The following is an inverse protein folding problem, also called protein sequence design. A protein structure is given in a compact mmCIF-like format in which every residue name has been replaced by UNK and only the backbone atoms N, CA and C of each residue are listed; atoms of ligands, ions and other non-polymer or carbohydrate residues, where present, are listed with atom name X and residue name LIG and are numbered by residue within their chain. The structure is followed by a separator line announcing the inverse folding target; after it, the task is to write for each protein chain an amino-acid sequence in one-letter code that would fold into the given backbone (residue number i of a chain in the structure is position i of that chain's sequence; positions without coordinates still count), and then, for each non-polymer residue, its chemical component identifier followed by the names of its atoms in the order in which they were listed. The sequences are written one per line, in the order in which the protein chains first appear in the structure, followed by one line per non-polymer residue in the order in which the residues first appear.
data_IF_902717121427
#
_entry.id   IF_902717121427
#
_cell.length_a   1.000
_cell.length_b   1.000
_cell.length_c   1.000
_cell.angle_alpha   90.00
_cell.angle_beta   90.00
_cell.angle_gamma   90.00
#
_symmetry.space_group_name_H-M   'P 1'
#
loop_
_entity.id
_entity.type
_entity.pdbx_description
1 polymer ?
#
# COMPACT_ATOMS: atom_id res chain seq x y z
N UNK A 1 10.98 -22.35 -10.86
CA UNK A 1 11.96 -21.44 -10.83
C UNK A 1 11.76 -20.64 -9.29
N UNK A 2 12.87 -20.46 -9.29
CA UNK A 2 12.90 -19.41 -7.55
C UNK A 2 12.13 -18.00 -8.16
N UNK A 3 12.00 -17.52 -7.13
CA UNK A 3 11.24 -15.70 -7.43
C UNK A 3 12.25 -14.86 -7.31
N UNK A 4 11.98 -13.99 -8.08
CA UNK A 4 13.04 -12.78 -8.94
C UNK A 4 12.37 -11.50 -8.57
N UNK A 5 12.72 -10.53 -7.94
CA UNK A 5 12.60 -8.94 -7.95
C UNK A 5 13.70 -8.29 -8.16
N UNK A 6 13.13 -7.10 -9.08
CA UNK A 6 13.49 -5.96 -9.22
C UNK A 6 14.03 -5.15 -7.93
N UNK A 7 15.51 -5.08 -7.73
CA UNK A 7 15.29 -4.30 -6.08
C UNK A 7 15.78 -2.84 -6.14
N UNK A 8 15.21 -2.48 -6.64
CA UNK A 8 15.35 -0.64 -6.15
C UNK A 8 16.26 -0.18 -5.88
N UNK A 9 17.19 -0.88 -4.27
CA UNK A 9 18.34 -0.26 -3.81
C UNK A 9 19.82 -0.99 -4.55
N UNK A 10 19.59 -2.00 -5.68
CA UNK A 10 20.84 -2.31 -6.12
C UNK A 10 20.84 -2.27 -7.75
N UNK A 11 19.16 -1.93 -8.19
CA UNK A 11 19.03 -1.40 -9.14
C UNK A 11 19.16 -2.97 -10.14
N UNK A 12 18.95 -4.66 -9.54
CA UNK A 12 19.21 -5.23 -9.90
C UNK A 12 18.08 -6.30 -10.03
N UNK A 13 17.87 -7.43 -10.39
CA UNK A 13 17.25 -8.87 -10.31
C UNK A 13 18.13 -9.20 -9.71
N UNK A 14 17.49 -9.46 -8.32
CA UNK A 14 17.81 -10.25 -7.08
C UNK A 14 16.93 -11.56 -6.70
N UNK A 15 17.28 -12.88 -6.64
CA UNK A 15 16.46 -14.08 -5.92
C UNK A 15 16.26 -13.74 -4.35
N UNK A 16 14.85 -13.77 -4.46
CA UNK A 16 13.99 -13.40 -3.27
C UNK A 16 14.26 -14.92 -2.11
N UNK A 17 14.58 -14.22 -0.90
CA UNK A 17 14.89 -15.18 -0.18
C UNK A 17 13.83 -14.49 1.38
N UNK A 18 12.51 -15.38 1.91
CA UNK A 18 12.05 -15.05 2.78
C UNK A 18 12.74 -15.07 4.38
N UNK A 19 12.43 -13.84 5.36
CA UNK A 19 13.65 -13.08 5.94
C UNK A 19 12.86 -14.37 7.41
N UNK A 20 11.87 -14.58 7.44
CA UNK A 20 11.19 -15.90 8.54
C UNK A 20 11.83 -16.90 8.10
N UNK A 21 12.44 -17.82 9.45
CA UNK A 21 13.05 -19.16 9.66
C UNK A 21 12.50 -20.23 8.97
N UNK A 22 11.46 -20.20 8.69
CA UNK A 22 10.79 -21.16 7.95
C UNK A 22 10.46 -20.96 6.70
N UNK A 23 11.17 -20.22 5.99
CA UNK A 23 11.40 -20.02 4.53
C UNK A 23 9.74 -19.86 3.98
N UNK A 24 8.77 -19.66 4.94
CA UNK A 24 7.11 -19.57 4.42
C UNK A 24 6.26 -18.43 5.08
N UNK A 25 6.84 -17.44 5.78
CA UNK A 25 5.77 -15.85 5.92
C UNK A 25 6.81 -15.15 5.10
N UNK A 26 6.15 -14.26 4.59
CA UNK A 26 6.89 -12.98 4.03
C UNK A 26 5.86 -11.70 5.00
N UNK A 27 6.50 -10.84 4.65
CA UNK A 27 5.82 -9.76 5.47
C UNK A 27 6.32 -8.41 4.19
N UNK A 28 4.77 -7.46 3.93
CA UNK A 28 5.18 -6.71 2.87
C UNK A 28 4.27 -5.57 3.43
N UNK A 29 5.12 -4.45 3.59
CA UNK A 29 4.50 -2.95 3.64
C UNK A 29 4.59 -2.19 2.24
N UNK A 30 3.02 -1.47 1.97
CA UNK A 30 3.04 -0.73 1.03
C UNK A 30 2.46 0.67 1.27
N UNK A 31 2.85 1.22 0.40
CA UNK A 31 2.37 3.04 0.83
C UNK A 31 0.56 2.69 0.47
N UNK A 32 -0.28 3.20 1.45
CA UNK A 32 -1.29 3.51 1.41
C UNK A 32 -1.93 5.10 0.58
N UNK A 33 -3.13 5.65 0.74
CA UNK A 33 -3.58 6.90 0.38
C UNK A 33 -3.43 8.10 1.34
N UNK A 34 -2.99 8.92 0.85
CA UNK A 34 -3.38 10.60 1.57
C UNK A 34 -4.78 10.63 1.14
N UNK A 35 -5.67 10.89 2.86
CA UNK A 35 -7.15 10.81 1.92
C UNK A 35 -7.52 12.08 2.20
N UNK A 36 -7.33 12.86 1.12
CA UNK A 36 -7.51 14.40 0.48
C UNK A 36 -8.35 14.35 -0.40
N UNK A 37 -8.36 13.32 -0.85
CA UNK A 37 -9.29 13.66 -2.37
C UNK A 37 -9.88 11.69 -2.73
N UNK A 38 -10.99 11.98 -3.40
CA UNK A 38 -10.89 10.39 -4.30
C UNK A 38 -9.90 9.61 -4.74
N UNK A 39 -9.45 8.44 -4.66
CA UNK A 39 -8.31 7.75 -5.62
C UNK A 39 -8.63 7.88 -6.80
N UNK A 40 -7.62 8.22 -7.50
CA UNK A 40 -7.47 8.09 -9.09
C UNK A 40 -6.62 6.78 -10.16
N UNK A 41 -6.83 6.86 -11.38
CA UNK A 41 -6.59 5.66 -11.78
C UNK A 41 -5.29 5.08 -11.27
N UNK A 42 -4.32 6.80 -11.49
CA UNK A 42 -3.05 6.50 -10.85
C UNK A 42 -2.55 5.65 -9.25
N UNK A 43 -3.77 5.47 -8.68
CA UNK A 43 -3.41 4.76 -7.53
C UNK A 43 -4.12 3.89 -7.37
N UNK A 44 -4.85 3.09 -8.27
CA UNK A 44 -5.71 1.90 -8.03
C UNK A 44 -4.46 1.21 -9.20
N UNK A 45 -3.71 1.58 -10.30
CA UNK A 45 -2.64 0.90 -10.72
C UNK A 45 -1.67 0.36 -9.44
N UNK A 46 -1.28 0.42 -8.88
CA UNK A 46 -0.55 1.02 -7.71
C UNK A 46 -0.88 -0.65 -6.81
N UNK A 47 -2.28 -0.03 -6.31
CA UNK A 47 -3.01 -1.50 -5.71
C UNK A 47 -3.23 -2.56 -5.56
N UNK A 48 -3.70 -2.71 -7.64
CA UNK A 48 -3.93 -3.75 -8.05
C UNK A 48 -2.87 -4.22 -8.44
N UNK A 49 -1.36 -3.67 -8.12
CA UNK A 49 -0.05 -4.19 -8.94
C UNK A 49 0.34 -4.98 -7.22
N UNK A 50 0.29 -4.25 -6.25
CA UNK A 50 0.24 -4.69 -4.74
C UNK A 50 -0.86 -6.31 -4.09
N UNK A 51 -2.05 -6.56 -4.78
CA UNK A 51 -3.25 -7.20 -4.70
C UNK A 51 -2.46 -8.56 -5.81
N UNK A 52 -2.14 -8.40 -6.65
CA UNK A 52 -1.35 -9.41 -7.67
C UNK A 52 -0.54 -9.69 -7.15
N UNK A 53 0.60 -9.11 -6.35
CA UNK A 53 1.90 -9.23 -5.97
C UNK A 53 1.38 -10.58 -5.00
N UNK A 54 0.81 -10.12 -3.51
CA UNK A 54 0.47 -10.73 -2.85
C UNK A 54 -0.23 -12.18 -3.07
N UNK A 55 -1.12 -12.41 -4.20
CA UNK A 55 -1.93 -13.02 -4.42
C UNK A 55 -0.88 -14.48 -5.13
N UNK A 56 0.08 -13.68 -6.20
CA UNK A 56 1.31 -14.52 -6.44
C UNK A 56 1.98 -15.06 -5.37
N UNK A 57 2.33 -14.60 -4.42
CA UNK A 57 3.13 -15.36 -3.58
C UNK A 57 1.95 -16.33 -2.56
N UNK A 58 1.03 -15.95 -2.37
CA UNK A 58 0.35 -16.94 -1.58
C UNK A 58 -0.02 -18.56 -2.69
N UNK A 59 -0.02 -18.17 -3.70
CA UNK A 59 -0.25 -18.97 -5.03
C UNK A 59 1.15 -19.86 -5.16
N UNK A 60 2.14 -19.21 -4.95
CA UNK A 60 3.20 -20.25 -4.63
C UNK A 60 3.66 -20.43 -3.22
N UNK A 61 2.64 -20.58 -2.00
CA UNK A 61 2.46 -21.12 -0.72
C UNK A 61 3.06 -20.30 0.14
N UNK A 62 3.35 -19.51 -0.10
CA UNK A 62 3.69 -18.36 0.94
C UNK A 62 2.77 -17.92 1.84
N UNK A 63 2.67 -18.05 3.26
CA UNK A 63 1.82 -17.19 4.39
C UNK A 63 2.30 -15.45 4.44
N UNK A 64 1.38 -14.73 3.18
CA UNK A 64 1.40 -13.55 2.84
C UNK A 64 0.87 -12.67 4.07
N UNK A 65 1.54 -11.40 5.11
CA UNK A 65 1.23 -10.48 5.67
C UNK A 65 1.48 -9.14 5.07
N UNK A 66 0.60 -8.38 4.56
CA UNK A 66 0.81 -7.01 3.80
C UNK A 66 0.13 -6.19 4.89
N UNK A 67 0.85 -4.92 4.78
CA UNK A 67 0.41 -3.77 6.19
C UNK A 67 0.84 -2.69 5.10
N UNK A 68 -0.74 -1.89 5.14
CA UNK A 68 -0.67 -0.61 3.98
C UNK A 68 -1.27 0.38 5.08
N UNK A 69 -0.95 1.66 4.98
CA UNK A 69 -1.24 2.58 5.93
C UNK A 69 -2.34 3.45 5.32
N UNK A 70 -2.70 4.38 5.88
CA UNK A 70 -3.92 5.68 5.84
C UNK A 70 -2.92 6.73 6.10
N UNK A 71 -2.84 7.84 5.20
CA UNK A 71 -2.05 8.94 5.42
C UNK A 71 -3.25 9.82 5.62
N UNK A 72 -3.93 9.64 6.93
CA UNK A 72 -4.68 11.38 7.45
C UNK A 72 -4.43 12.32 7.64
N UNK A 73 -3.21 12.72 8.09
CA UNK A 73 -2.55 13.80 8.76
C UNK A 73 -1.56 14.33 7.32
N UNK A 74 -1.57 15.10 6.71
CA UNK A 74 -0.27 15.60 5.30
C UNK A 74 -0.86 16.73 5.28
N UNK A 75 0.15 17.92 4.61
CA UNK A 75 -0.20 19.34 4.46
C UNK A 75 -1.75 19.35 3.13
N UNK A 76 -1.69 18.21 2.59
CA UNK A 76 -2.76 18.24 2.05
C UNK A 76 -4.07 18.27 2.51
N UNK A 77 -4.21 17.41 3.24
CA UNK A 77 -5.67 17.15 4.38
C UNK A 77 -5.55 18.22 5.16
N UNK A 78 -4.74 18.83 5.83
CA UNK A 78 -4.33 20.39 6.48
C UNK A 78 -5.46 21.16 5.75
N UNK A 79 -4.80 21.74 4.68
CA UNK A 79 -5.44 22.93 4.05
C UNK A 79 -6.60 22.23 3.79
N UNK A 80 -7.37 21.05 2.89
CA UNK A 80 -8.50 21.15 2.96
C UNK A 80 -9.28 20.98 3.71
N UNK A 81 -9.11 20.74 4.96
CA UNK A 81 -9.99 21.19 6.13
C UNK A 81 -9.90 22.38 6.38
N UNK A 82 -9.08 23.28 6.17
CA UNK A 82 -8.81 24.58 6.49
C UNK A 82 -9.93 25.27 5.28
N UNK A 83 -9.75 24.84 3.77
CA UNK A 83 -11.08 25.29 3.58
C UNK A 83 -12.47 25.39 3.42
N UNK A 84 -12.55 24.12 3.49
CA UNK A 84 -13.80 23.44 4.31
C UNK A 84 -14.46 24.22 5.46
N UNK A 85 -13.38 24.44 6.44
CA UNK A 85 -13.99 25.19 7.66
C UNK A 85 -14.48 24.00 8.37
N UNK A 86 -14.19 22.55 8.58
CA UNK A 86 -14.43 21.72 9.51
C UNK A 86 -13.07 20.96 9.67
N UNK A 87 -13.54 20.32 10.72
CA UNK A 87 -12.05 19.47 11.34
C UNK A 87 -11.68 18.59 10.22
N UNK A 88 -10.47 17.78 10.87
CA UNK A 88 -9.54 17.51 9.86
C UNK A 88 -9.77 15.90 9.60
N UNK A 89 -10.32 15.26 10.89
CA UNK A 89 -11.03 13.92 11.01
C UNK A 89 -12.32 13.88 9.93
N UNK A 90 -12.98 14.84 10.00
CA UNK A 90 -14.48 15.17 9.65
C UNK A 90 -13.69 15.46 7.74
N UNK A 91 -12.85 15.90 7.39
CA UNK A 91 -12.78 16.42 6.02
C UNK A 91 -12.47 15.03 5.45
N UNK A 92 -11.36 14.44 6.44
CA UNK A 92 -10.80 13.25 6.15
C UNK A 92 -11.56 11.90 5.90
N UNK A 93 -12.76 12.01 6.46
CA UNK A 93 -13.03 10.80 6.96
C UNK A 93 -13.86 10.22 5.82
N UNK A 94 -14.65 10.89 4.89
CA UNK A 94 -15.43 10.74 3.35
C UNK A 94 -14.84 10.19 2.62
N UNK A 95 -13.22 10.79 2.28
CA UNK A 95 -12.06 9.81 1.45
C UNK A 95 -11.10 8.68 1.87
N UNK A 96 -11.19 8.38 3.12
CA UNK A 96 -11.05 7.33 3.65
C UNK A 96 -12.19 6.25 3.75
N UNK A 97 -13.74 6.57 3.50
CA UNK A 97 -14.67 5.70 3.76
C UNK A 97 -14.69 5.42 1.57
N UNK A 98 -14.68 6.03 1.53
CA UNK A 98 -14.63 5.71 0.02
C UNK A 98 -13.28 5.09 -0.57
N UNK A 99 -12.32 5.32 -0.21
CA UNK A 99 -11.39 4.18 -0.18
C UNK A 99 -11.86 2.89 -0.50
N UNK A 100 -12.30 2.20 0.78
CA UNK A 100 -12.74 1.03 0.82
C UNK A 100 -14.28 0.89 0.66
N UNK A 101 -14.64 1.78 -0.39
CA UNK A 101 -16.08 1.03 -1.41
C UNK A 101 -15.74 0.47 -2.20
#
# INVERSE_FOLDING_TARGET
MPLRFFNTYSRQLEDFEPRDATGRKIAIYTCGPTVYSRAHIGNFRAYIFEDLLQRHLELRGYKVRRVMNITDVDDKTIRGAREAGIPLTESTAQFKEAFFE
#
